data_IF_478374362953
#
_entry.id   IF_478374362953
#
_cell.length_a   1.000
_cell.length_b   1.000
_cell.length_c   1.000
_cell.angle_alpha   90.00
_cell.angle_beta   90.00
_cell.angle_gamma   90.00
#
_symmetry.space_group_name_H-M   'P 1'
#
loop_
_entity.id
_entity.type
_entity.pdbx_description
1 polymer ?
#
# COMPACT_ATOMS: atom_id res chain seq x y z
N UNK A 1 -13.68 15.81 -7.70
CA UNK A 1 -12.57 15.35 -7.38
C UNK A 1 -12.29 13.70 -8.40
N UNK A 2 -10.99 13.31 -8.02
CA UNK A 2 -11.44 11.99 -9.26
C UNK A 2 -11.08 11.15 -8.03
N UNK A 3 -12.34 10.26 -7.98
CA UNK A 3 -12.37 9.07 -6.97
C UNK A 3 -11.47 8.30 -6.83
N UNK A 4 -10.35 7.79 -7.67
CA UNK A 4 -9.52 7.35 -7.77
C UNK A 4 -8.06 7.53 -6.50
N UNK A 5 -8.21 8.97 -7.09
CA UNK A 5 -7.12 9.92 -6.22
C UNK A 5 -7.57 9.68 -4.52
N UNK A 6 -9.06 9.96 -4.26
CA UNK A 6 -9.19 10.09 -2.99
C UNK A 6 -9.05 8.46 -2.30
N UNK A 7 -9.39 7.24 -3.40
CA UNK A 7 -9.55 5.98 -3.12
C UNK A 7 -7.79 5.50 -2.40
N UNK A 8 -6.58 5.92 -3.00
CA UNK A 8 -5.34 5.85 -2.98
C UNK A 8 -4.50 6.48 -1.98
N UNK A 9 -5.46 7.68 -1.63
CA UNK A 9 -4.56 8.48 -0.49
C UNK A 9 -3.63 9.54 -0.71
N UNK A 10 -3.51 9.92 -1.87
CA UNK A 10 -2.17 10.50 -2.70
C UNK A 10 -1.19 11.28 -1.92
N UNK A 11 -2.33 11.89 -0.72
CA UNK A 11 -1.46 12.52 0.36
C UNK A 11 -0.61 11.80 1.06
N UNK A 12 -0.67 10.71 1.31
CA UNK A 12 0.07 9.60 1.98
C UNK A 12 1.09 9.21 1.51
N UNK A 13 1.63 9.67 0.05
CA UNK A 13 2.88 8.92 -0.68
C UNK A 13 4.16 9.81 -0.29
N UNK A 14 4.22 11.23 0.26
CA UNK A 14 5.60 12.07 1.04
C UNK A 14 6.08 11.00 2.24
N UNK A 15 5.20 10.39 2.36
CA UNK A 15 5.61 9.62 3.93
C UNK A 15 6.43 8.10 3.65
N UNK A 16 5.88 7.70 2.71
CA UNK A 16 6.38 6.37 1.82
C UNK A 16 7.63 6.88 1.08
N UNK A 17 7.54 7.76 -0.21
CA UNK A 17 8.70 8.52 -1.02
C UNK A 17 10.05 8.91 -0.26
N UNK A 18 9.68 9.49 1.11
CA UNK A 18 11.02 10.23 1.75
C UNK A 18 12.29 9.06 2.01
N UNK A 19 11.91 8.14 3.01
CA UNK A 19 12.97 6.92 3.46
C UNK A 19 12.85 6.03 2.52
N UNK A 20 12.20 6.24 0.97
CA UNK A 20 12.62 5.69 -0.05
C UNK A 20 13.84 6.43 -0.41
N UNK A 21 13.99 7.79 -0.84
CA UNK A 21 14.67 8.71 -1.44
C UNK A 21 15.96 8.61 -0.25
N UNK A 22 15.58 8.83 0.95
CA UNK A 22 16.67 8.08 1.60
C UNK A 22 18.43 7.10 1.44
N UNK A 23 17.31 6.12 1.58
CA UNK A 23 17.84 4.99 1.08
C UNK A 23 18.46 4.70 -0.33
N UNK A 24 17.79 5.44 -1.08
CA UNK A 24 18.75 4.78 -2.57
C UNK A 24 20.01 6.12 -2.47
N UNK A 25 19.68 6.95 -1.22
CA UNK A 25 20.90 8.73 -1.52
C UNK A 25 22.02 7.27 -1.03
N UNK A 26 21.51 6.80 0.23
CA UNK A 26 23.02 6.05 0.98
C UNK A 26 23.36 4.79 -0.01
N UNK A 27 22.47 4.05 -0.62
CA UNK A 27 23.17 3.13 -1.68
C UNK A 27 23.64 3.35 -3.09
N UNK A 28 23.96 4.99 -3.06
CA UNK A 28 23.90 5.33 -4.54
C UNK A 28 25.55 5.02 -4.73
N UNK A 29 26.14 4.41 -5.61
CA UNK A 29 27.03 3.71 -6.57
C UNK A 29 27.18 4.82 -7.93
N UNK A 30 28.07 5.11 -7.69
CA UNK A 30 28.87 6.14 -9.46
C UNK A 30 29.18 4.96 -10.20
N UNK A 31 28.66 5.04 -11.23
CA UNK A 31 29.16 4.39 -12.42
C UNK A 31 28.07 3.16 -12.38
N UNK A 32 27.41 2.71 -11.80
CA UNK A 32 26.55 1.57 -11.80
C UNK A 32 25.59 1.15 -13.23
N UNK A 33 25.56 0.66 -13.73
CA UNK A 33 24.70 0.58 -15.01
C UNK A 33 23.17 0.03 -14.26
N UNK A 34 23.15 -0.35 -13.15
CA UNK A 34 21.94 -0.60 -12.56
C UNK A 34 21.15 0.88 -12.10
N UNK A 35 21.93 1.44 -12.07
CA UNK A 35 20.98 2.14 -10.99
C UNK A 35 20.05 2.90 -11.38
N UNK A 36 19.53 3.57 -12.38
CA UNK A 36 18.35 3.82 -13.26
C UNK A 36 17.05 2.69 -12.78
N UNK A 37 17.61 1.50 -12.65
CA UNK A 37 16.63 0.65 -12.88
C UNK A 37 16.30 0.30 -11.28
N UNK A 38 16.79 0.25 -10.79
CA UNK A 38 17.09 0.35 -9.07
C UNK A 38 16.15 1.07 -8.53
N UNK A 39 15.99 2.68 -9.07
CA UNK A 39 15.40 3.60 -8.82
C UNK A 39 14.10 3.51 -9.19
N UNK A 40 13.78 2.88 -10.26
CA UNK A 40 12.32 2.91 -11.01
C UNK A 40 11.95 1.71 -10.48
N UNK A 41 12.72 0.54 -10.40
CA UNK A 41 11.73 -0.89 -9.52
C UNK A 41 11.40 -0.39 -7.64
N UNK A 42 12.49 0.32 -7.36
CA UNK A 42 12.13 1.09 -5.46
C UNK A 42 11.16 2.06 -5.46
N UNK A 43 10.94 2.48 -6.32
CA UNK A 43 9.73 3.57 -6.22
C UNK A 43 8.52 3.18 -6.66
N UNK A 44 8.28 1.84 -7.92
CA UNK A 44 7.13 1.35 -7.77
C UNK A 44 6.83 1.08 -6.98
N UNK A 45 8.05 0.00 -6.25
CA UNK A 45 7.62 -1.01 -5.40
C UNK A 45 7.43 -0.45 -4.06
N UNK A 46 7.66 1.06 -3.48
CA UNK A 46 7.43 1.81 -2.50
C UNK A 46 5.25 2.11 -2.84
N UNK A 47 5.24 2.38 -3.72
CA UNK A 47 4.00 3.36 -4.20
C UNK A 47 3.25 2.02 -4.40
N UNK A 48 3.28 0.78 -4.89
CA UNK A 48 2.44 -0.31 -5.45
C UNK A 48 2.53 -0.93 -3.65
N UNK A 49 2.88 -0.71 -2.89
CA UNK A 49 2.84 -1.73 -1.62
C UNK A 49 1.60 -0.06 -0.93
N UNK A 50 2.48 1.01 -0.72
CA UNK A 50 1.52 1.94 -0.20
C UNK A 50 0.12 1.85 -1.18
N UNK A 51 -0.31 1.54 -2.20
CA UNK A 51 -1.84 1.35 -2.30
C UNK A 51 -2.45 0.17 -2.23
N UNK A 52 -1.44 -0.76 -1.96
CA UNK A 52 -1.85 -2.42 -1.43
C UNK A 52 -2.24 -1.95 -0.03
N UNK A 53 -1.47 -1.74 0.58
CA UNK A 53 -2.28 -1.38 2.08
C UNK A 53 -3.44 -0.70 2.11
N UNK A 54 -3.16 0.56 1.19
CA UNK A 54 -4.51 1.52 1.65
C UNK A 54 -5.74 1.01 1.30
N UNK A 55 -5.51 0.13 -0.05
CA UNK A 55 -6.96 -0.05 -0.95
C UNK A 55 -7.17 -1.89 -0.01
N UNK A 56 -6.83 -2.34 0.07
CA UNK A 56 -6.76 -3.56 0.47
C UNK A 56 -7.81 -3.57 2.46
N UNK A 57 -6.67 -2.57 2.58
CA UNK A 57 -7.42 -2.50 4.08
C UNK A 57 -8.67 -1.49 4.16
N UNK A 58 -8.59 -0.28 3.24
CA UNK A 58 -10.30 0.31 3.39
C UNK A 58 -11.43 -0.92 2.71
N UNK A 59 -10.87 -1.80 1.73
CA UNK A 59 -12.07 -2.82 1.36
C UNK A 59 -12.47 -4.24 2.77
N UNK A 60 -11.29 -4.39 3.36
CA UNK A 60 -11.68 -5.36 4.51
C UNK A 60 -12.26 -4.38 5.37
N UNK A 61 -12.39 -3.43 5.75
CA UNK A 61 -12.88 -2.33 7.13
C UNK A 61 -14.29 -1.79 6.27
N UNK A 62 -14.71 -2.09 5.31
CA UNK A 62 -15.69 -1.27 4.42
C UNK A 62 -17.35 -1.21 5.29
N UNK A 63 -17.34 -2.46 5.94
CA UNK A 63 -18.73 -2.93 6.48
C UNK A 63 -18.75 -2.21 7.77
N UNK A 64 -17.75 -1.64 8.55
CA UNK A 64 -17.83 -1.46 9.82
C UNK A 64 -17.71 0.21 9.69
N UNK A 65 -16.63 0.29 8.69
CA UNK A 65 -16.16 2.24 8.41
C UNK A 65 -18.21 2.67 7.97
N UNK A 66 -19.25 2.00 7.12
CA UNK A 66 -20.47 2.22 7.08
C UNK A 66 -21.32 2.31 8.14
N UNK A 67 -21.02 1.30 8.97
CA UNK A 67 -21.72 1.20 10.10
C UNK A 67 -20.99 2.61 11.15
N UNK A 68 -19.94 3.19 10.93
CA UNK A 68 -19.46 3.67 12.17
C UNK A 68 -19.57 5.28 11.41
N UNK A 69 -19.76 5.39 9.93
CA UNK A 69 -20.41 6.28 9.27
C UNK A 69 -21.81 6.61 9.40
N UNK A 70 -22.78 6.05 9.91
CA UNK A 70 -23.82 6.09 9.77
C UNK A 70 -24.49 6.49 11.26
N UNK A 71 -23.09 6.12 11.75
CA UNK A 71 -23.77 6.92 13.83
C UNK A 71 -22.73 7.92 14.25
N UNK A 72 -22.01 8.25 13.31
CA UNK A 72 -20.92 9.47 13.70
C UNK A 72 -20.65 10.41 12.61
N UNK A 73 -21.92 10.86 11.91
CA UNK A 73 -21.18 11.84 10.47
C UNK A 73 -20.52 12.58 10.50
N UNK A 74 -20.34 13.13 10.89
CA UNK A 74 -19.41 14.27 11.92
C UNK A 74 -18.26 14.27 11.92
N UNK A 75 -17.52 13.08 12.33
CA UNK A 75 -16.43 12.64 12.70
C UNK A 75 -16.06 11.51 11.60
N UNK A 76 -16.20 11.68 10.73
CA UNK A 76 -16.21 10.59 9.31
C UNK A 76 -15.61 11.63 8.00
N UNK A 77 -14.22 11.25 7.58
CA UNK A 77 -13.52 11.99 6.76
C UNK A 77 -14.13 10.97 5.16
N UNK A 78 -14.01 11.94 3.96
CA UNK A 78 -14.51 11.19 3.11
C UNK A 78 -13.75 10.47 2.68
N UNK A 79 -14.79 9.16 2.37
CA UNK A 79 -13.54 8.04 1.87
C UNK A 79 -14.49 7.52 0.53
N UNK A 80 -13.59 6.99 -0.09
CA UNK A 80 -14.13 6.59 -1.82
C UNK A 80 -15.09 5.47 -1.54
N UNK A 81 -14.88 4.81 -0.71
CA UNK A 81 -16.48 3.34 -0.65
C UNK A 81 -17.31 3.68 0.44
N UNK A 82 -17.10 4.25 1.03
CA UNK A 82 -18.11 4.85 1.91
C UNK A 82 -19.26 5.58 1.66
N UNK A 83 -18.37 6.95 0.86
CA UNK A 83 -19.49 7.59 0.40
C UNK A 83 -19.96 6.91 -1.18
N UNK A 84 -19.85 5.44 -1.71
CA UNK A 84 -20.89 5.19 -2.89
C UNK A 84 -19.26 5.51 -4.08
N UNK A 85 -18.29 6.33 -3.81
CA UNK A 85 -17.62 6.53 -5.19
C UNK A 85 -17.28 5.73 -6.19
N UNK A 86 -16.87 4.44 -5.28
CA UNK A 86 -16.25 3.31 -6.01
C UNK A 86 -16.81 2.11 -5.09
N UNK A 87 -17.22 0.58 -5.88
CA UNK A 87 -17.30 -0.33 -5.55
C UNK A 87 -16.33 -1.31 -5.54
N UNK A 88 -16.61 -1.81 -3.99
CA UNK A 88 -15.68 -2.88 -3.11
C UNK A 88 -15.04 -3.43 -4.26
N UNK A 89 -15.51 -4.09 -5.04
CA UNK A 89 -14.81 -5.01 -5.51
C UNK A 89 -14.08 -4.55 -6.80
N UNK A 90 -14.15 -3.14 -7.28
CA UNK A 90 -12.97 -2.74 -7.97
C UNK A 90 -11.98 -2.20 -6.64
N UNK A 91 -12.15 -2.11 -5.44
CA UNK A 91 -11.22 -1.52 -4.89
C UNK A 91 -10.48 -2.55 -4.29
N UNK A 92 -11.34 -3.97 -4.42
CA UNK A 92 -10.80 -4.99 -3.86
C UNK A 92 -9.54 -5.39 -5.22
N UNK A 93 -10.06 -5.55 -6.29
CA UNK A 93 -9.22 -5.38 -7.69
C UNK A 93 -8.24 -4.75 -7.82
N UNK A 94 -8.29 -3.39 -7.43
CA UNK A 94 -6.76 -2.51 -7.65
C UNK A 94 -6.02 -2.69 -6.75
N UNK A 95 -6.57 -3.38 -5.63
CA UNK A 95 -5.76 -3.67 -4.21
C UNK A 95 -4.47 -4.88 -4.42
N UNK A 96 -5.25 -5.54 -5.24
CA UNK A 96 -4.46 -6.74 -5.95
C UNK A 96 -3.67 -6.55 -6.77
N UNK A 97 -4.05 -5.88 -7.78
CA UNK A 97 -3.01 -5.43 -8.70
C UNK A 97 -2.09 -4.95 -8.52
N UNK A 98 -2.12 -3.38 -7.52
CA UNK A 98 -1.20 -3.35 -6.69
C UNK A 98 0.08 -4.33 -5.86
N UNK A 99 -0.65 -5.09 -5.45
CA UNK A 99 -0.38 -6.49 -4.45
C UNK A 99 0.71 -6.68 -5.92
N UNK A 100 0.24 -7.30 -6.69
CA UNK A 100 1.19 -7.97 -7.87
C UNK A 100 2.34 -7.12 -8.42
N UNK A 101 2.07 -5.66 -8.82
CA UNK A 101 3.18 -4.66 -8.61
C UNK A 101 4.23 -4.64 -7.47
N UNK A 102 3.75 -4.84 -6.26
CA UNK A 102 4.90 -4.77 -5.41
C UNK A 102 5.40 -6.45 -5.80
N UNK A 103 5.00 -7.24 -5.33
CA UNK A 103 5.95 -8.26 -6.02
C UNK A 103 7.07 -8.36 -7.17
N UNK A 104 6.25 -7.89 -8.21
CA UNK A 104 7.12 -7.94 -9.41
C UNK A 104 8.10 -7.00 -9.28
N UNK A 105 7.68 -5.79 -8.70
CA UNK A 105 9.42 -4.71 -8.25
C UNK A 105 9.95 -5.15 -7.04
N UNK A 106 9.74 -6.07 -6.29
CA UNK A 106 10.79 -6.77 -5.57
C UNK A 106 11.32 -7.55 -5.92
N UNK A 107 10.83 -8.63 -6.95
CA UNK A 107 11.06 -9.84 -7.76
C UNK A 107 12.22 -9.13 -8.59
N UNK A 108 12.19 -8.49 -9.22
CA UNK A 108 12.86 -7.28 -9.88
C UNK A 108 14.54 -7.13 -9.17
N UNK A 109 14.20 -6.35 -8.27
CA UNK A 109 15.12 -5.87 -7.04
C UNK A 109 16.14 -6.67 -6.47
N UNK A 110 15.08 -8.01 -6.41
CA UNK A 110 15.85 -9.42 -5.76
C UNK A 110 16.95 -10.29 -7.17
N UNK A 111 16.11 -9.93 -8.01
CA UNK A 111 16.89 -10.26 -9.18
C UNK A 111 18.38 -9.68 -9.45
N UNK A 112 18.41 -8.57 -9.27
CA UNK A 112 19.44 -7.10 -9.21
C UNK A 112 20.37 -7.64 -7.77
N UNK A 113 20.43 -8.42 -7.19
CA UNK A 113 21.21 -8.98 -5.94
C UNK A 113 20.88 -8.22 -4.60
N UNK A 114 19.47 -8.04 -4.63
CA UNK A 114 19.17 -7.52 -3.58
C UNK A 114 18.10 -8.61 -2.80
N UNK A 115 18.19 -9.31 -2.06
CA UNK A 115 17.26 -10.39 -2.13
C UNK A 115 16.51 -9.82 -0.57
N UNK A 116 17.02 -9.09 0.66
CA UNK A 116 16.17 -8.53 1.51
C UNK A 116 15.25 -7.83 1.41
N UNK A 117 15.03 -7.33 0.00
CA UNK A 117 13.63 -6.18 -0.71
C UNK A 117 12.77 -7.23 -0.81
N UNK A 118 13.02 -8.66 -1.29
CA UNK A 118 11.36 -9.62 -1.34
C UNK A 118 11.03 -10.12 -0.14
N UNK A 119 12.03 -10.49 0.55
CA UNK A 119 11.70 -10.96 2.08
C UNK A 119 10.90 -9.77 2.77
N UNK A 120 11.45 -8.60 2.81
CA UNK A 120 10.54 -7.14 3.60
C UNK A 120 9.58 -7.24 3.00
N UNK A 121 9.13 -7.22 1.40
CA UNK A 121 7.88 -7.10 0.77
C UNK A 121 6.89 -8.35 1.32
N UNK A 122 7.42 -9.41 1.21
CA UNK A 122 6.47 -10.59 1.93
C UNK A 122 6.38 -9.98 3.36
N UNK A 123 6.98 -10.04 4.37
CA UNK A 123 6.66 -9.60 5.26
C UNK A 123 5.55 -8.60 5.56
N UNK A 124 5.69 -7.20 5.27
CA UNK A 124 5.19 -6.42 4.94
C UNK A 124 3.55 -6.86 4.56
N UNK A 125 3.48 -7.62 3.37
CA UNK A 125 2.00 -8.00 3.26
C UNK A 125 1.53 -9.27 3.87
N UNK A 126 2.27 -9.98 4.70
CA UNK A 126 1.79 -11.00 5.64
C UNK A 126 1.17 -9.55 6.33
N UNK A 127 1.71 -8.77 7.08
CA UNK A 127 1.55 -8.01 8.59
C UNK A 127 0.20 -6.73 8.18
N UNK A 128 -0.05 -6.75 6.65
CA UNK A 128 -0.81 -6.18 5.92
C UNK A 128 -1.87 -7.10 6.36
N UNK A 129 -2.17 -8.17 5.39
CA UNK A 129 -3.27 -9.29 6.01
C UNK A 129 -3.56 -9.80 7.45
N UNK A 130 -2.65 -9.94 8.72
CA UNK A 130 -2.81 -9.97 9.63
C UNK A 130 -3.50 -8.79 10.48
N UNK A 131 -3.23 -7.97 9.80
CA UNK A 131 -3.92 -6.52 10.54
C UNK A 131 -5.62 -6.22 10.56
N UNK A 132 -5.86 -6.51 8.91
CA UNK A 132 -6.65 -6.40 8.31
C UNK A 132 -7.82 -7.16 7.92
N UNK A 133 -7.21 -8.83 7.96
CA UNK A 133 -8.03 -10.00 7.55
C UNK A 133 -8.50 -11.02 8.49
N UNK A 134 -9.47 -11.76 8.66
CA UNK A 134 -9.53 -12.53 9.38
C UNK A 134 -8.85 -14.02 9.29
N UNK A 135 -8.33 -14.47 9.98
CA UNK A 135 -9.11 -14.60 11.40
C UNK A 135 -8.82 -13.81 12.54
N UNK A 136 -7.54 -13.31 11.99
CA UNK A 136 -6.50 -12.50 12.70
C UNK A 136 -7.13 -11.06 13.36
N UNK A 137 -7.17 -10.32 12.81
CA UNK A 137 -7.84 -9.20 12.47
C UNK A 137 -7.39 -7.58 13.91
N UNK A 138 -6.16 -7.73 13.63
CA UNK A 138 -5.16 -7.11 14.63
C UNK A 138 -5.97 -5.69 15.17
N UNK A 139 -6.43 -5.01 13.93
CA UNK A 139 -7.04 -3.86 14.00
C UNK A 139 -8.03 -3.84 15.27
N UNK A 140 -9.17 -4.52 15.32
CA UNK A 140 -10.08 -5.11 16.20
C UNK A 140 -9.73 -5.65 17.70
N UNK A 141 -8.50 -5.74 17.70
CA UNK A 141 -8.01 -6.97 18.77
C UNK A 141 -7.59 -5.81 20.30
N UNK A 142 -7.38 -4.37 20.05
CA UNK A 142 -6.81 -3.80 20.34
C UNK A 142 -5.75 -3.79 20.75
N UNK A 143 -4.68 -4.03 19.35
CA UNK A 143 -3.55 -3.79 18.85
C UNK A 143 -2.90 -2.44 17.75
N UNK A 144 -4.17 -1.82 17.80
CA UNK A 144 -4.01 -0.90 16.54
C UNK A 144 -4.57 0.76 17.54
#
# INVERSE_FOLDING_TARGET
MNRWLVAVKLQALPKVLLPVFVGLSLGYQPGSDQFWSVIVLALCLAVCMQWTIVLLNDYADYQADVRHANKYPELFDQRALVDGMLVPQQVARAGLLTCLGTLLSAGGLWYMGRPYVLLFAAVGLLLLWAYSFAPLRLNYRGGG
#
